data_IF_144985022834
#
_entry.id   IF_144985022834
#
_cell.length_a   1.000
_cell.length_b   1.000
_cell.length_c   1.000
_cell.angle_alpha   90.00
_cell.angle_beta   90.00
_cell.angle_gamma   90.00
#
_symmetry.space_group_name_H-M   'P 1'
#
loop_
_entity.id
_entity.type
_entity.pdbx_description
1 polymer ?
#
# COMPACT_ATOMS: atom_id res chain seq x y z
N UNK A 1 -35.93 -13.43 26.45
CA UNK A 1 -35.75 -13.16 24.90
C UNK A 1 -34.64 -13.31 24.27
N UNK A 2 -34.16 -14.28 23.22
CA UNK A 2 -32.90 -14.91 23.00
C UNK A 2 -32.72 -13.76 21.57
N UNK A 3 -31.77 -12.78 21.74
CA UNK A 3 -31.39 -11.84 20.46
C UNK A 3 -30.52 -12.74 19.75
N UNK A 4 -31.40 -13.67 18.81
CA UNK A 4 -31.00 -14.02 17.53
C UNK A 4 -29.74 -13.41 16.89
N UNK A 5 -28.48 -13.11 16.84
CA UNK A 5 -27.76 -12.71 16.21
C UNK A 5 -28.00 -13.23 14.99
N UNK A 6 -28.79 -12.99 13.45
CA UNK A 6 -28.46 -13.16 12.33
C UNK A 6 -27.12 -13.23 11.93
N UNK A 7 -26.55 -14.51 11.18
CA UNK A 7 -25.08 -14.53 10.54
C UNK A 7 -25.78 -13.40 9.58
N UNK A 8 -24.45 -12.35 9.08
CA UNK A 8 -24.49 -11.44 8.15
C UNK A 8 -25.02 -12.99 6.69
N UNK A 9 -25.62 -12.59 5.71
CA UNK A 9 -25.73 -13.28 4.76
C UNK A 9 -24.32 -13.23 4.16
N UNK A 10 -23.87 -14.50 3.21
CA UNK A 10 -23.19 -14.71 2.64
C UNK A 10 -23.39 -14.26 1.06
N UNK A 11 -22.37 -12.71 1.02
CA UNK A 11 -22.95 -12.11 -0.14
C UNK A 11 -21.79 -13.07 -1.51
N UNK A 12 -22.93 -13.34 -2.78
CA UNK A 12 -22.24 -13.70 -3.50
C UNK A 12 -21.03 -13.37 -3.91
N UNK A 13 -19.89 -14.33 -4.50
CA UNK A 13 -18.73 -13.54 -5.57
C UNK A 13 -19.49 -12.35 -6.56
N UNK A 14 -18.74 -12.03 -6.78
CA UNK A 14 -18.79 -10.68 -7.98
C UNK A 14 -18.48 -11.09 -8.95
N UNK A 15 -18.71 -10.91 -10.16
CA UNK A 15 -18.08 -11.39 -11.34
C UNK A 15 -17.19 -10.06 -11.83
N UNK A 16 -16.39 -9.14 -10.88
CA UNK A 16 -15.22 -8.50 -11.11
C UNK A 16 -14.63 -8.45 -9.75
N UNK A 17 -13.01 -7.98 -9.52
CA UNK A 17 -12.45 -7.47 -8.62
C UNK A 17 -11.16 -6.67 -8.97
N UNK A 18 -11.16 -5.58 -8.25
CA UNK A 18 -10.16 -4.58 -8.82
C UNK A 18 -9.18 -4.38 -7.26
N UNK A 19 -7.69 -4.92 -7.06
CA UNK A 19 -6.87 -5.43 -6.24
C UNK A 19 -5.84 -4.12 -6.26
N UNK A 20 -5.57 -3.96 -5.19
CA UNK A 20 -4.13 -2.90 -5.04
C UNK A 20 -3.36 -3.91 -4.95
N UNK A 21 -2.24 -3.52 -5.25
CA UNK A 21 -1.03 -4.66 -5.35
C UNK A 21 -0.04 -4.04 -4.01
N UNK A 22 0.13 -2.98 -3.51
CA UNK A 22 1.43 -2.74 -2.48
C UNK A 22 0.81 -2.84 -1.22
N UNK A 23 0.97 -3.37 0.01
CA UNK A 23 0.42 -3.62 1.00
C UNK A 23 -0.91 -4.92 0.86
N UNK A 24 -1.30 -5.37 -0.16
CA UNK A 24 -2.25 -6.05 -0.39
C UNK A 24 -2.15 -7.47 -0.96
N UNK A 25 -1.50 -7.31 -1.54
CA UNK A 25 -0.44 -8.77 -2.53
C UNK A 25 0.90 -8.82 -2.23
N UNK A 26 1.51 -7.60 -2.43
CA UNK A 26 3.11 -7.20 -1.97
C UNK A 26 3.30 -6.52 -0.43
N UNK A 27 4.22 -7.03 0.33
CA UNK A 27 4.61 -6.21 1.40
C UNK A 27 5.25 -4.96 1.26
N UNK A 28 5.18 -3.87 1.07
CA UNK A 28 5.70 -2.54 0.50
C UNK A 28 5.81 -1.71 1.17
N UNK A 29 5.22 -1.73 2.33
CA UNK A 29 5.67 -0.01 3.21
C UNK A 29 4.83 -0.52 4.39
N UNK A 30 3.98 -1.60 4.71
CA UNK A 30 3.40 -1.46 6.14
C UNK A 30 3.97 -0.94 7.33
N UNK A 31 5.48 -1.53 7.50
CA UNK A 31 5.90 -1.09 8.41
C UNK A 31 7.80 -0.87 8.75
N UNK A 32 7.65 0.91 7.78
CA UNK A 32 8.54 1.33 7.75
C UNK A 32 9.46 1.74 9.15
N UNK A 33 9.17 1.75 10.42
CA UNK A 33 9.97 1.59 11.51
C UNK A 33 10.62 1.17 11.60
N UNK A 34 10.44 -0.46 10.75
CA UNK A 34 11.60 -1.40 11.14
C UNK A 34 12.66 -1.05 9.98
N UNK A 35 12.31 -0.42 9.15
CA UNK A 35 12.83 -0.56 8.05
C UNK A 35 13.98 0.36 8.14
N UNK A 36 13.56 1.90 8.57
CA UNK A 36 14.05 3.07 9.21
C UNK A 36 15.48 2.46 10.12
N UNK A 37 14.58 1.84 11.27
CA UNK A 37 16.02 1.27 12.24
C UNK A 37 17.18 0.41 12.08
N UNK A 38 16.46 -0.92 10.61
CA UNK A 38 17.52 -1.47 10.49
C UNK A 38 18.60 -0.30 9.71
N UNK A 39 18.25 0.39 8.60
CA UNK A 39 18.94 0.79 8.03
C UNK A 39 20.00 2.42 8.59
N UNK A 40 19.15 2.78 9.86
CA UNK A 40 19.61 3.92 10.64
C UNK A 40 21.04 3.10 11.35
N UNK A 41 20.43 1.95 11.54
CA UNK A 41 21.77 0.84 12.03
C UNK A 41 22.80 0.62 11.42
N UNK A 42 22.55 0.01 10.33
CA UNK A 42 23.74 -0.02 9.26
C UNK A 42 24.72 1.37 9.61
N UNK A 43 24.72 2.50 9.55
CA UNK A 43 25.44 4.19 9.62
C UNK A 43 25.57 4.42 11.25
N UNK A 44 25.80 3.60 12.01
CA UNK A 44 25.77 3.86 13.36
C UNK A 44 27.21 4.95 13.40
N UNK A 45 28.24 4.08 13.10
CA UNK A 45 29.61 4.65 13.20
C UNK A 45 29.20 6.35 12.72
N UNK A 46 28.60 6.85 11.69
CA UNK A 46 28.63 7.66 11.00
C UNK A 46 27.69 9.31 11.52
N UNK A 47 26.59 7.86 12.22
CA UNK A 47 25.12 8.80 13.02
C UNK A 47 25.97 9.46 14.08
N UNK A 48 27.12 8.50 14.80
CA UNK A 48 27.31 9.02 15.93
C UNK A 48 27.91 10.22 16.58
N UNK A 49 27.61 11.13 18.10
CA UNK A 49 27.20 10.05 19.05
C UNK A 49 25.57 10.17 18.91
N UNK A 50 25.27 10.72 18.04
CA UNK A 50 23.75 10.29 17.83
C UNK A 50 23.53 8.66 17.94
N UNK A 51 21.79 8.10 18.81
CA UNK A 51 21.92 6.67 18.39
C UNK A 51 21.16 6.81 17.11
N UNK A 52 21.17 5.51 16.27
CA UNK A 52 21.07 5.10 15.37
C UNK A 52 19.20 5.10 15.41
N UNK A 53 18.53 4.93 16.61
CA UNK A 53 16.69 4.82 16.71
C UNK A 53 16.85 6.37 16.63
N UNK A 54 17.28 7.40 17.37
CA UNK A 54 16.98 8.59 17.41
C UNK A 54 16.90 9.61 16.27
N UNK A 55 17.82 8.65 15.15
CA UNK A 55 18.31 9.82 13.80
C UNK A 55 16.71 8.74 12.72
N UNK A 56 16.60 7.11 12.53
CA UNK A 56 15.32 6.49 12.78
C UNK A 56 13.72 6.97 12.90
N UNK A 57 14.08 7.62 14.42
CA UNK A 57 12.73 8.43 14.83
C UNK A 57 12.34 9.33 14.24
N UNK A 58 13.24 10.83 14.03
CA UNK A 58 13.14 11.90 13.78
C UNK A 58 12.89 11.72 11.93
N UNK A 59 13.31 10.88 11.16
CA UNK A 59 13.59 10.81 9.79
C UNK A 59 11.98 10.16 10.34
N UNK A 60 11.11 9.82 10.52
CA UNK A 60 10.03 8.75 10.24
C UNK A 60 8.90 10.14 10.36
N UNK A 61 8.94 10.74 11.36
CA UNK A 61 8.44 11.56 11.91
C UNK A 61 8.26 12.62 10.83
N UNK A 62 9.00 13.13 10.45
CA UNK A 62 9.42 14.23 9.04
C UNK A 62 8.62 13.22 7.86
N UNK A 63 9.02 12.35 7.86
CA UNK A 63 8.04 11.53 6.76
C UNK A 63 6.88 11.24 6.63
N UNK A 64 6.45 11.04 7.91
CA UNK A 64 4.89 10.67 8.50
C UNK A 64 4.17 12.12 8.17
N UNK A 65 4.84 13.59 8.30
CA UNK A 65 4.34 14.61 8.34
C UNK A 65 4.56 15.21 7.03
N UNK A 66 5.34 14.84 6.28
CA UNK A 66 5.47 15.09 4.33
C UNK A 66 4.39 14.33 3.62
N UNK A 67 4.20 13.07 4.42
CA UNK A 67 3.06 12.45 3.07
C UNK A 67 1.86 12.70 3.64
N UNK A 68 1.60 12.92 5.01
CA UNK A 68 0.20 13.60 5.43
C UNK A 68 0.04 14.97 4.67
N UNK A 69 0.56 15.87 4.04
CA UNK A 69 0.59 17.27 3.56
C UNK A 69 0.91 17.08 1.82
N UNK A 70 1.60 15.98 1.41
CA UNK A 70 2.37 15.89 -0.57
C UNK A 70 1.51 15.65 -0.89
N UNK A 71 1.24 16.31 -1.95
CA UNK A 71 0.85 16.42 -3.22
C UNK A 71 1.05 15.04 -4.04
N UNK A 72 -0.10 14.41 -4.77
CA UNK A 72 0.13 13.40 -5.47
C UNK A 72 1.23 13.07 -6.21
N UNK A 73 1.70 14.22 -6.78
CA UNK A 73 2.75 13.73 -7.72
C UNK A 73 3.75 13.47 -7.41
N UNK A 74 4.58 13.55 -5.89
CA UNK A 74 5.66 13.06 -5.18
C UNK A 74 5.56 11.38 -4.96
N UNK A 75 4.24 10.64 -5.36
CA UNK A 75 4.49 9.39 -5.46
C UNK A 75 4.86 9.04 -6.91
N UNK A 76 5.29 9.95 -7.91
CA UNK A 76 6.06 9.96 -8.74
C UNK A 76 7.47 10.00 -8.50
N UNK A 77 7.69 10.59 -7.87
CA UNK A 77 9.36 10.89 -7.55
C UNK A 77 9.55 10.55 -5.87
N UNK A 78 9.70 9.40 -5.37
CA UNK A 78 9.85 8.88 -4.48
C UNK A 78 11.46 8.58 -3.58
N UNK A 79 12.10 8.46 -4.96
CA UNK A 79 13.19 9.05 -4.44
C UNK A 79 13.71 10.18 -3.81
N UNK A 80 13.41 11.35 -4.64
CA UNK A 80 13.74 12.41 -4.01
C UNK A 80 12.51 12.88 -2.88
N UNK A 81 11.57 12.43 -3.04
CA UNK A 81 10.94 12.53 -1.31
C UNK A 81 11.16 12.17 -0.11
N UNK A 82 12.46 10.57 -0.06
CA UNK A 82 13.18 9.60 0.78
C UNK A 82 14.44 10.97 0.93
N UNK A 83 14.75 11.33 -0.25
CA UNK A 83 16.01 11.86 0.48
C UNK A 83 15.57 13.77 1.15
N UNK A 84 14.58 14.08 0.96
CA UNK A 84 14.02 14.85 1.46
C UNK A 84 13.65 14.95 3.11
N UNK A 85 12.98 13.49 2.87
CA UNK A 85 12.24 13.54 4.29
C UNK A 85 13.80 13.32 5.35
N UNK A 86 14.89 11.96 4.81
CA UNK A 86 15.96 11.95 5.38
C UNK A 86 16.56 13.60 5.89
N UNK A 87 17.15 14.53 5.05
CA UNK A 87 17.40 15.30 5.00
C UNK A 87 16.33 16.29 6.22
N UNK A 88 15.06 16.44 6.23
CA UNK A 88 14.20 17.14 6.71
C UNK A 88 14.37 16.56 8.54
N UNK A 89 14.47 14.90 8.57
CA UNK A 89 14.96 14.54 9.72
C UNK A 89 16.00 15.00 10.66
N UNK A 90 17.25 15.30 9.67
CA UNK A 90 18.27 15.98 10.12
C UNK A 90 18.66 17.18 10.11
N UNK A 91 17.70 17.95 10.01
CA UNK A 91 17.07 19.30 10.33
C UNK A 91 16.71 19.96 11.85
N UNK A 92 15.65 18.47 11.29
CA UNK A 92 14.58 18.71 12.76
C UNK A 92 15.67 18.15 14.22
N UNK A 93 17.15 17.19 13.81
CA UNK A 93 17.72 16.92 15.07
C UNK A 93 18.67 17.84 15.46
N UNK A 94 19.38 19.02 14.44
CA UNK A 94 19.93 20.01 14.32
C UNK A 94 19.03 21.08 15.37
N UNK A 95 17.85 21.16 14.75
CA UNK A 95 17.21 22.08 15.65
C UNK A 95 16.85 22.15 17.06
N UNK A 96 16.84 20.60 17.38
CA UNK A 96 16.85 20.26 18.83
C UNK A 96 18.12 20.26 19.17
N UNK A 97 19.29 20.71 18.84
CA UNK A 97 20.33 21.33 19.86
C UNK A 97 21.56 19.47 19.19
N UNK A 98 20.83 19.12 18.15
CA UNK A 98 22.14 17.75 18.37
C UNK A 98 23.53 18.21 17.38
N UNK A 99 24.34 17.61 17.19
CA UNK A 99 25.25 17.68 15.71
C UNK A 99 24.40 17.54 14.67
N UNK A 100 24.99 18.76 13.80
CA UNK A 100 24.91 18.54 12.16
C UNK A 100 24.80 17.56 11.50
N UNK A 101 24.01 16.62 10.99
CA UNK A 101 23.94 15.63 9.80
C UNK A 101 24.58 16.09 8.35
N UNK A 102 25.21 15.19 7.44
CA UNK A 102 25.72 15.66 6.21
C UNK A 102 24.40 15.92 5.15
N UNK A 103 24.74 16.41 4.35
CA UNK A 103 23.66 15.72 3.25
C UNK A 103 24.05 14.74 2.29
N UNK A 104 25.37 14.40 2.25
CA UNK A 104 26.14 13.29 1.43
C UNK A 104 26.04 11.97 2.15
N UNK A 105 25.57 12.00 3.45
CA UNK A 105 24.71 10.94 4.84
C UNK A 105 23.55 10.64 4.19
N UNK A 106 22.69 11.93 5.02
CA UNK A 106 21.22 11.84 4.02
C UNK A 106 20.69 11.44 2.83
N UNK A 107 21.39 11.24 1.81
CA UNK A 107 21.53 10.83 0.46
C UNK A 107 21.73 9.27 0.63
N UNK A 108 22.79 8.64 0.81
CA UNK A 108 23.20 7.49 0.86
C UNK A 108 22.36 7.07 1.74
N UNK A 109 22.24 7.59 3.33
CA UNK A 109 21.02 6.61 4.05
C UNK A 109 19.37 6.61 3.58
N UNK A 110 18.98 7.14 2.94
CA UNK A 110 17.62 7.17 1.89
C UNK A 110 17.73 6.47 0.92
N UNK A 111 18.85 6.09 0.16
CA UNK A 111 19.66 5.54 -0.76
C UNK A 111 19.30 3.93 -0.93
N UNK A 112 20.16 3.90 0.38
CA UNK A 112 20.23 2.63 1.37
C UNK A 112 18.14 1.94 1.71
N UNK A 113 17.87 2.84 2.00
CA UNK A 113 16.52 2.09 2.60
C UNK A 113 15.48 1.91 0.85
N UNK A 114 16.19 2.72 0.34
CA UNK A 114 15.20 2.43 -0.75
C UNK A 114 15.25 1.17 -1.30
N UNK A 115 17.11 0.68 -1.79
CA UNK A 115 17.04 -0.69 -1.70
C UNK A 115 16.93 -1.74 -1.23
N UNK A 116 17.18 -1.37 0.53
CA UNK A 116 17.01 -2.51 1.55
C UNK A 116 15.07 -2.42 1.37
N UNK A 117 14.38 -1.57 1.02
CA UNK A 117 12.53 -2.08 0.61
C UNK A 117 12.48 -2.84 -0.29
N UNK A 118 12.95 -2.63 -1.64
CA UNK A 118 13.43 -3.30 -2.93
C UNK A 118 13.63 -4.48 -2.45
N UNK A 119 14.72 -4.92 -1.86
CA UNK A 119 15.22 -6.69 -1.52
C UNK A 119 14.66 -6.88 -0.49
N UNK A 120 13.42 -6.39 0.45
CA UNK A 120 12.73 -7.21 1.46
C UNK A 120 11.48 -7.32 0.98
N UNK A 121 11.31 -6.63 -0.03
CA UNK A 121 9.82 -7.44 -0.89
C UNK A 121 9.69 -8.40 -1.07
N UNK A 122 8.14 -9.12 -0.66
CA UNK A 122 7.88 -10.69 -1.06
C UNK A 122 6.15 -10.58 -0.77
N UNK A 123 5.66 -11.40 -1.69
CA UNK A 123 4.24 -11.52 -2.00
C UNK A 123 3.92 -12.60 -0.68
N UNK A 124 2.60 -12.14 0.19
CA UNK A 124 1.79 -12.13 1.42
C UNK A 124 1.81 -13.53 0.62
N UNK A 125 1.61 -14.55 1.97
CA UNK A 125 1.32 -16.00 1.92
C UNK A 125 0.04 -16.31 0.87
N UNK A 126 0.04 -17.04 0.62
CA UNK A 126 -1.56 -17.13 -0.64
C UNK A 126 -2.22 -16.29 -1.22
N UNK A 127 -1.59 -15.20 -1.43
CA UNK A 127 -2.05 -14.17 -2.48
C UNK A 127 -1.76 -14.78 -3.30
N UNK A 128 -1.10 -14.94 -4.20
CA UNK A 128 -1.07 -16.06 -5.77
C UNK A 128 -2.22 -17.12 -5.54
N UNK A 129 -1.95 -17.95 -4.90
CA UNK A 129 -3.20 -18.69 -5.06
C UNK A 129 -4.41 -18.50 -4.83
N UNK A 130 -4.68 -17.26 -3.67
CA UNK A 130 -6.04 -16.88 -3.93
C UNK A 130 -6.63 -15.96 -5.45
N UNK A 131 -5.44 -15.38 -6.23
CA UNK A 131 -6.01 -14.61 -7.30
C UNK A 131 -5.87 -15.69 -8.06
N UNK A 132 -5.26 -16.65 -8.28
CA UNK A 132 -5.57 -17.64 -9.34
C UNK A 132 -6.93 -18.59 -9.13
N UNK A 133 -7.12 -18.92 -7.81
CA UNK A 133 -8.47 -19.35 -7.70
C UNK A 133 -9.45 -18.73 -8.12
N UNK A 134 -9.14 -17.32 -7.67
CA UNK A 134 -10.34 -15.87 -8.56
C UNK A 134 -10.51 -15.84 -9.33
N UNK A 135 -9.43 -16.06 -10.28
CA UNK A 135 -9.64 -16.35 -11.77
C UNK A 135 -10.22 -17.33 -12.08
N UNK A 136 -9.61 -18.68 -11.59
CA UNK A 136 -10.44 -19.80 -12.27
C UNK A 136 -11.87 -20.05 -12.13
N UNK A 137 -12.33 -19.00 -11.24
CA UNK A 137 -13.52 -18.95 -10.32
C UNK A 137 -14.75 -18.27 -11.44
N UNK A 138 -13.74 -17.47 -13.20
CA UNK A 138 -14.24 -16.97 -13.68
C UNK A 138 -14.62 -15.46 -13.26
N UNK A 139 -13.98 -14.88 -12.03
CA UNK A 139 -14.20 -13.48 -11.32
C UNK A 139 -12.88 -13.09 -12.56
N UNK A 140 -13.58 -11.58 -13.42
CA UNK A 140 -12.16 -10.91 -14.00
C UNK A 140 -11.67 -10.03 -12.95
N UNK A 141 -10.29 -9.97 -12.79
CA UNK A 141 -9.70 -9.65 -12.16
C UNK A 141 -8.90 -8.38 -12.84
N UNK A 142 -8.97 -7.12 -12.38
CA UNK A 142 -7.53 -6.08 -12.74
C UNK A 142 -7.18 -5.61 -11.32
N UNK A 143 -5.72 -5.33 -11.47
CA UNK A 143 -4.67 -4.28 -10.72
C UNK A 143 -4.77 -3.41 -10.89
N UNK A 144 -5.09 -2.89 -9.74
CA UNK A 144 -4.84 -1.14 -9.71
C UNK A 144 -3.91 -0.78 -8.78
N UNK A 145 -2.97 -0.08 -9.34
CA UNK A 145 -1.67 0.33 -8.90
C UNK A 145 -1.15 2.00 -8.67
N UNK A 146 -1.05 2.58 -8.06
CA UNK A 146 -0.53 3.81 -7.63
C UNK A 146 0.79 4.06 -7.82
N UNK A 147 1.67 5.14 -8.28
CA UNK A 147 2.95 5.06 -8.59
C UNK A 147 3.70 5.23 -10.10
N UNK A 148 4.73 5.48 -10.22
CA UNK A 148 5.34 5.68 -11.54
C UNK A 148 5.33 4.36 -12.27
N UNK A 149 5.23 4.23 -13.75
CA UNK A 149 5.20 3.83 -14.44
C UNK A 149 6.41 2.39 -14.36
N UNK A 150 7.57 2.62 -14.46
CA UNK A 150 8.69 1.85 -14.80
C UNK A 150 8.81 1.17 -13.27
N UNK A 151 8.39 1.76 -12.27
CA UNK A 151 8.46 1.13 -10.50
C UNK A 151 7.16 0.12 -10.49
N UNK A 152 5.92 0.49 -10.46
CA UNK A 152 4.93 -0.81 -10.79
C UNK A 152 5.56 -1.24 -11.74
N UNK A 153 5.36 -1.18 -12.60
CA UNK A 153 5.26 -2.18 -13.71
C UNK A 153 6.87 -3.43 -13.49
N UNK A 154 7.86 -2.68 -12.38
CA UNK A 154 8.90 -3.79 -12.50
C UNK A 154 8.80 -4.87 -11.13
N UNK A 155 7.90 -4.25 -10.53
CA UNK A 155 6.90 -5.24 -9.31
C UNK A 155 6.44 -5.92 -9.70
N UNK A 156 5.10 -5.79 -10.68
CA UNK A 156 4.47 -6.67 -11.61
C UNK A 156 4.94 -7.66 -12.17
N UNK A 157 5.90 -7.60 -12.89
CA UNK A 157 6.98 -8.90 -13.81
C UNK A 157 7.92 -9.23 -12.55
N UNK A 158 8.56 -8.77 -11.69
CA UNK A 158 8.95 -9.51 -10.34
C UNK A 158 8.81 -10.53 -9.85
N UNK A 159 7.17 -10.15 -9.37
CA UNK A 159 6.52 -10.78 -8.88
C UNK A 159 4.93 -11.53 -9.35
N UNK A 160 5.30 -11.81 -10.80
CA UNK A 160 4.66 -12.34 -11.60
C UNK A 160 3.24 -12.38 -11.52
N UNK A 161 3.04 -11.23 -11.41
CA UNK A 161 0.97 -10.40 -11.31
C UNK A 161 0.82 -10.81 -12.98
N UNK A 162 1.80 -10.52 -14.32
CA UNK A 162 1.26 -9.96 -14.97
C UNK A 162 0.21 -10.95 -15.77
N UNK A 163 0.50 -12.43 -15.66
CA UNK A 163 -0.60 -13.19 -16.03
C UNK A 163 -1.78 -13.64 -15.48
N UNK A 164 -1.87 -13.29 -13.79
CA UNK A 164 -2.78 -13.44 -13.05
C UNK A 164 -4.17 -11.89 -13.26
N UNK A 165 -3.98 -11.40 -14.13
CA UNK A 165 -4.74 -10.16 -13.65
C UNK A 165 -5.36 -10.48 -15.72
N UNK A 166 -6.68 -9.72 -15.63
CA UNK A 166 -7.14 -8.96 -17.11
C UNK A 166 -6.59 -7.92 -17.32
N UNK A 167 -6.86 -7.15 -16.33
CA UNK A 167 -6.24 -5.59 -16.71
C UNK A 167 -5.50 -5.21 -15.62
N UNK A 168 -3.87 -4.68 -16.25
CA UNK A 168 -3.10 -4.14 -15.35
C UNK A 168 -3.34 -2.49 -15.15
N UNK A 169 -3.37 -1.72 -14.45
CA UNK A 169 -3.52 -0.38 -14.28
C UNK A 169 -2.62 0.20 -13.24
N UNK A 170 -1.46 0.97 -13.92
CA UNK A 170 -0.60 1.69 -13.63
C UNK A 170 -0.74 2.65 -13.41
N UNK A 171 -0.69 4.01 -12.75
CA UNK A 171 -1.16 5.28 -12.66
C UNK A 171 -0.12 5.97 -13.71
N UNK A 172 1.02 5.89 -13.21
CA UNK A 172 1.92 6.36 -13.95
C UNK A 172 1.98 6.24 -15.55
N UNK A 173 1.65 5.10 -15.85
CA UNK A 173 1.35 4.95 -17.01
C UNK A 173 0.12 5.38 -17.96
N UNK A 174 -1.37 6.00 -17.31
CA UNK A 174 -2.15 6.25 -17.50
C UNK A 174 -2.38 7.82 -17.00
N UNK A 175 -1.95 8.26 -16.40
CA UNK A 175 -2.16 9.61 -16.12
C UNK A 175 -2.89 9.83 -14.98
N UNK A 176 -3.25 9.30 -14.50
CA UNK A 176 -4.61 9.55 -13.22
C UNK A 176 -4.14 8.01 -12.02
N UNK A 177 -4.52 8.19 -11.31
CA UNK A 177 -4.47 7.12 -10.28
C UNK A 177 -5.83 7.42 -9.05
N UNK A 178 -5.77 6.46 -8.06
CA UNK A 178 -6.44 6.36 -7.15
C UNK A 178 -6.20 7.78 -6.17
N UNK A 179 -7.30 8.36 -5.51
CA UNK A 179 -8.57 8.32 -5.34
C UNK A 179 -9.24 8.80 -6.68
N UNK A 180 -8.73 8.82 -7.78
CA UNK A 180 -9.71 9.66 -8.58
C UNK A 180 -10.55 8.42 -9.56
N UNK A 181 -12.21 8.89 -9.18
CA UNK A 181 -13.21 7.86 -10.12
C UNK A 181 -12.94 7.36 -10.97
N UNK A 182 -12.20 8.21 -12.20
CA UNK A 182 -11.74 7.71 -13.19
C UNK A 182 -10.82 6.26 -13.10
N UNK A 183 -10.03 6.89 -11.70
CA UNK A 183 -9.28 4.65 -12.03
C UNK A 183 -9.99 3.48 -11.75
N UNK A 184 -11.15 4.15 -11.00
CA UNK A 184 -12.35 2.52 -10.72
C UNK A 184 -12.77 2.56 -11.81
N UNK A 185 -13.56 3.50 -12.88
CA UNK A 185 -14.43 3.72 -14.12
C UNK A 185 -13.67 2.89 -14.84
N UNK A 186 -12.35 3.74 -15.27
CA UNK A 186 -11.31 3.33 -16.39
C UNK A 186 -10.92 1.37 -16.40
N UNK A 187 -10.86 0.85 -14.77
CA UNK A 187 -10.55 -0.15 -14.87
C UNK A 187 -11.27 -1.65 -14.94
N UNK A 188 -12.69 -0.65 -14.39
CA UNK A 188 -14.17 -1.53 -14.84
C UNK A 188 -14.98 -1.59 -16.08
N UNK A 189 -14.47 -0.23 -17.00
CA UNK A 189 -14.77 -0.31 -18.39
C UNK A 189 -13.99 -1.60 -18.97
N UNK A 190 -12.55 -1.47 -18.85
CA UNK A 190 -11.43 -2.93 -19.26
C UNK A 190 -11.82 -3.64 -18.77
N UNK A 191 -12.59 -4.38 -17.70
CA UNK A 191 -13.34 -5.58 -17.78
C UNK A 191 -14.79 -5.81 -18.21
N UNK A 192 -15.08 -4.52 -18.21
CA UNK A 192 -16.64 -4.81 -19.06
C UNK A 192 -17.89 -5.13 -18.23
N UNK A 193 -17.55 -4.48 -16.70
CA UNK A 193 -18.36 -4.80 -15.32
C UNK A 193 -18.69 -3.20 -15.28
N UNK A 194 -20.29 -3.46 -14.04
CA UNK A 194 -20.76 -2.20 -13.25
C UNK A 194 -20.41 -2.50 -11.93
N UNK A 195 -20.24 -1.44 -11.31
CA UNK A 195 -20.06 -0.99 -9.90
C UNK A 195 -21.05 -2.07 -9.12
N UNK A 196 -22.48 -2.68 -9.35
CA UNK A 196 -23.05 -3.04 -8.44
C UNK A 196 -22.20 -4.05 -8.34
N UNK A 197 -21.69 -4.83 -8.98
CA UNK A 197 -20.68 -6.27 -9.46
C UNK A 197 -19.62 -6.41 -9.31
N UNK A 198 -19.03 -5.72 -8.99
CA UNK A 198 -17.29 -5.31 -8.11
C UNK A 198 -17.10 -4.89 -7.18
N UNK A 199 -16.03 -5.66 -6.86
CA UNK A 199 -15.53 -5.41 -5.40
C UNK A 199 -13.97 -4.55 -5.53
N UNK A 200 -13.53 -3.69 -4.37
CA UNK A 200 -12.26 -3.00 -4.45
C UNK A 200 -11.77 -3.82 -3.31
N UNK A 201 -10.47 -4.13 -3.47
CA UNK A 201 -9.80 -4.44 -2.51
C UNK A 201 -8.33 -3.86 -2.05
N UNK A 202 -8.13 -3.52 -0.80
CA UNK A 202 -6.52 -2.80 -0.50
C UNK A 202 -6.27 -2.44 0.52
N UNK A 203 -5.30 -1.59 0.91
CA UNK A 203 -5.23 -1.23 2.22
C UNK A 203 -5.73 0.07 2.51
N UNK A 204 -5.50 1.02 1.51
CA UNK A 204 -5.65 2.68 1.81
C UNK A 204 -7.23 2.74 2.53
N UNK A 205 -7.64 3.22 3.16
CA UNK A 205 -9.82 3.25 3.53
C UNK A 205 -9.85 4.87 2.98
N UNK A 206 -8.94 5.54 2.23
CA UNK A 206 -9.79 6.30 1.66
C UNK A 206 -9.81 5.86 -0.03
N UNK A 207 -8.68 5.38 -0.71
CA UNK A 207 -8.71 4.68 -2.05
C UNK A 207 -9.16 3.10 -2.30
N UNK A 208 -9.14 2.23 -0.90
CA UNK A 208 -9.60 1.44 -1.41
C UNK A 208 -11.15 1.01 -0.95
N UNK A 209 -11.81 2.34 -0.42
CA UNK A 209 -12.58 2.18 0.85
C UNK A 209 -13.76 2.93 0.05
N UNK A 210 -13.47 4.39 0.58
CA UNK A 210 -14.61 5.23 0.76
C UNK A 210 -14.93 5.94 -0.44
N UNK A 211 -13.47 6.14 -1.54
CA UNK A 211 -13.89 6.47 -2.99
C UNK A 211 -14.93 5.38 -3.40
N UNK A 212 -14.38 4.33 -3.54
CA UNK A 212 -15.19 2.98 -4.47
C UNK A 212 -16.34 3.01 -3.71
N UNK A 213 -16.70 3.19 -2.96
CA UNK A 213 -18.36 3.29 -1.80
C UNK A 213 -19.14 4.16 -2.12
N UNK A 214 -18.56 5.41 -2.74
CA UNK A 214 -18.92 6.19 -3.09
C UNK A 214 -19.82 6.25 -4.71
N UNK A 215 -19.00 5.33 -5.54
CA UNK A 215 -19.22 5.10 -6.78
C UNK A 215 -19.90 3.55 -6.76
N UNK A 216 -20.68 3.25 -5.51
CA UNK A 216 -21.53 2.16 -5.46
C UNK A 216 -20.54 0.45 -5.20
N UNK A 217 -19.23 0.82 -5.27
CA UNK A 217 -18.69 -0.71 -5.13
C UNK A 217 -18.74 -1.28 -3.97
N UNK A 218 -18.13 -2.18 -4.18
CA UNK A 218 -18.43 -2.84 -2.60
C UNK A 218 -17.01 -2.93 -2.08
N UNK A 219 -16.70 -2.58 -1.02
CA UNK A 219 -15.20 -2.23 -0.38
C UNK A 219 -14.64 -2.98 0.50
N UNK A 220 -13.82 -3.84 0.12
CA UNK A 220 -12.98 -4.88 1.52
C UNK A 220 -11.50 -3.89 1.40
N UNK A 221 -11.55 -3.83 3.17
CA UNK A 221 -10.37 -3.29 3.33
C UNK A 221 -9.25 -4.65 4.03
N UNK A 222 -8.02 -5.05 3.57
CA UNK A 222 -7.19 -5.56 3.99
C UNK A 222 -6.57 -5.56 5.01
N UNK A 223 -6.55 -5.18 6.42
CA UNK A 223 -5.70 -5.23 7.83
C UNK A 223 -4.51 -6.31 7.38
N UNK A 224 -3.86 -6.91 6.65
CA UNK A 224 -2.36 -7.37 7.08
C UNK A 224 -1.94 -7.28 8.16
N UNK A 225 -2.17 -6.40 8.72
CA UNK A 225 -1.03 -6.70 10.45
C UNK A 225 -1.87 -6.90 11.36
N UNK A 226 -3.35 -7.33 10.90
CA UNK A 226 -4.17 -7.23 11.89
C UNK A 226 -4.64 -6.11 13.03
N UNK A 227 -3.81 -4.80 13.09
CA UNK A 227 -4.15 -3.57 13.69
C UNK A 227 -5.59 -3.16 13.98
N UNK A 228 -6.29 -3.19 13.75
CA UNK A 228 -7.70 -3.28 13.17
C UNK A 228 -7.61 -1.94 12.19
N UNK A 229 -8.71 -1.15 12.47
CA UNK A 229 -8.92 0.48 11.61
C UNK A 229 -8.06 1.35 13.12
N UNK A 230 -8.01 2.32 12.01
CA UNK A 230 -7.62 3.43 12.72
C UNK A 230 -7.49 4.19 13.92
N UNK A 231 -7.57 4.25 14.91
CA UNK A 231 -8.18 4.90 16.01
C UNK A 231 -8.55 6.36 15.67
N UNK A 232 -9.67 6.39 16.13
CA UNK A 232 -11.22 7.51 15.53
C UNK A 232 -11.37 7.46 14.04
N UNK A 233 -11.20 6.37 12.99
CA UNK A 233 -11.78 6.07 12.30
C UNK A 233 -13.49 6.03 12.28
N UNK A 234 -13.64 6.84 11.78
CA UNK A 234 -15.62 6.73 11.30
C UNK A 234 -15.88 6.23 9.77
N UNK A 235 -14.42 5.42 9.07
CA UNK A 235 -14.94 4.70 7.34
C UNK A 235 -15.09 3.07 8.14
N UNK A 236 -16.31 2.72 7.69
CA UNK A 236 -16.94 1.42 7.51
C UNK A 236 -16.75 0.60 6.48
N UNK A 237 -15.54 0.05 6.38
CA UNK A 237 -15.87 -0.93 5.18
C UNK A 237 -16.57 -1.89 4.96
N UNK A 238 -17.22 -2.52 4.12
CA UNK A 238 -18.46 -3.33 3.97
C UNK A 238 -17.49 -5.09 4.52
N UNK A 239 -16.14 -4.89 4.15
CA UNK A 239 -15.73 -6.44 5.06
C UNK A 239 -14.48 -5.73 5.04
N UNK A 240 -13.68 -6.29 6.20
CA UNK A 240 -12.62 -6.49 6.55
C UNK A 240 -12.12 -7.79 6.73
N UNK A 241 -10.77 -8.29 6.21
CA UNK A 241 -9.99 -9.40 5.83
C UNK A 241 -8.83 -9.25 6.17
N UNK A 242 -7.91 -10.10 6.50
CA UNK A 242 -6.37 -10.09 6.69
C UNK A 242 -5.75 -10.70 5.50
N UNK A 243 -6.27 -11.25 4.59
CA UNK A 243 -5.52 -11.66 4.06
C UNK A 243 -6.29 -12.11 2.36
N UNK A 244 -6.00 -12.11 1.17
CA UNK A 244 -6.58 -12.34 -0.25
C UNK A 244 -7.30 -14.00 0.01
N UNK A 245 -6.69 -14.44 1.15
CA UNK A 245 -7.00 -16.02 0.81
C UNK A 245 -8.46 -16.17 1.47
N UNK A 246 -9.07 -15.54 2.36
CA UNK A 246 -10.20 -15.84 2.94
C UNK A 246 -11.78 -14.46 1.57
N UNK A 247 -10.77 -14.51 0.44
CA UNK A 247 -12.05 -13.93 -0.17
C UNK A 247 -12.57 -15.70 -1.15
N UNK A 248 -11.75 -16.42 -0.93
CA UNK A 248 -12.17 -18.11 -1.56
C UNK A 248 -12.91 -19.04 -0.80
N UNK A 249 -13.88 -19.26 -1.81
CA UNK A 249 -15.05 -20.13 -0.66
C UNK A 249 -14.34 -21.42 -0.72
N UNK A 250 -15.43 -22.15 0.64
CA UNK A 250 -14.61 -23.24 1.22
C UNK A 250 -13.40 -23.54 1.79
N UNK A 251 -12.84 -22.40 2.08
CA UNK A 251 -11.58 -22.38 3.19
C UNK A 251 -12.14 -21.26 4.28
N UNK A 252 -12.71 -22.11 5.54
CA UNK A 252 -12.92 -21.78 6.58
C UNK A 252 -12.75 -23.13 7.50
#
# INVERSE_FOLDING_TARGET
MAMTTLKPAVRPLPHAMLIDMDDTILSAYGRPEIAWNTIANEFADELAPLPPEQVATAVLAFARNFWANAEAAWRMKLAEARHLTVKGGFAALAAAGHRALSDDLAIRLADRFTAYREEEMFVFPGAHEAIDKLKALGIKLALVTNGAADTQRAKVERFELAHRFHHIQIEGEHGFGKPEERAYLHAMEALGVTADDTWMIGDNLEWEVVTPQRLGIYSIWIDVHGDGLPEGSTVKPDRIIRSLTELVPGQS
#
